data_IF_951011686988
#
_entry.id   IF_951011686988
#
_cell.length_a   1.000
_cell.length_b   1.000
_cell.length_c   1.000
_cell.angle_alpha   90.00
_cell.angle_beta   90.00
_cell.angle_gamma   90.00
#
_symmetry.space_group_name_H-M   'P 1'
#
loop_
_entity.id
_entity.type
_entity.pdbx_description
1 polymer ?
#
# COMPACT_ATOMS: atom_id res chain seq x y z
N UNK A 1 6.69 7.00 10.65
CA UNK A 1 5.16 6.29 10.86
C UNK A 1 4.60 6.72 10.13
N UNK A 2 3.99 5.93 8.70
CA UNK A 2 3.55 5.81 7.91
C UNK A 2 2.46 7.38 7.29
N UNK A 3 3.20 8.36 7.92
CA UNK A 3 2.54 9.52 6.81
C UNK A 3 0.82 9.76 6.85
N UNK A 4 0.32 9.32 8.02
CA UNK A 4 -1.00 9.10 7.93
C UNK A 4 -1.93 8.22 6.95
N UNK A 5 -1.49 7.51 6.21
CA UNK A 5 -1.74 5.73 5.60
C UNK A 5 -2.01 5.38 6.44
N UNK A 6 -2.78 4.19 5.83
CA UNK A 6 -2.72 3.13 6.04
C UNK A 6 -1.37 2.35 5.57
N UNK A 7 -0.43 1.37 6.49
CA UNK A 7 0.63 0.62 5.83
C UNK A 7 0.67 -0.27 5.14
N UNK A 8 -0.76 -0.95 5.27
CA UNK A 8 -0.74 -2.27 3.90
C UNK A 8 -1.26 -1.53 2.57
N UNK A 9 -2.42 -0.58 2.50
CA UNK A 9 -3.29 -0.69 1.66
C UNK A 9 -3.21 1.02 0.52
N UNK A 10 -2.20 1.35 1.25
CA UNK A 10 -1.44 2.82 1.42
C UNK A 10 -2.73 3.88 1.18
N UNK A 11 -3.78 3.68 1.71
CA UNK A 11 -5.40 4.65 1.51
C UNK A 11 -4.83 5.70 2.68
N UNK A 12 -4.96 7.32 2.30
CA UNK A 12 -4.71 8.60 3.48
C UNK A 12 -6.43 8.18 4.55
N UNK A 13 -5.67 7.43 5.31
CA UNK A 13 -6.68 7.57 6.57
C UNK A 13 -7.00 8.03 7.54
N UNK A 14 -6.30 9.11 7.74
CA UNK A 14 -5.99 10.39 8.71
C UNK A 14 -7.29 11.23 8.91
N UNK A 15 -7.65 11.27 7.35
CA UNK A 15 -8.63 12.49 7.05
C UNK A 15 -9.69 12.17 7.41
N UNK A 16 -10.59 10.63 7.43
CA UNK A 16 -11.50 9.97 8.24
C UNK A 16 -11.56 9.04 9.28
N UNK A 17 -10.37 9.07 9.63
CA UNK A 17 -10.44 7.93 11.35
C UNK A 17 -8.47 8.14 11.49
N UNK A 18 -8.35 8.38 12.87
CA UNK A 18 -7.12 8.30 13.40
C UNK A 18 -6.67 7.36 13.15
N UNK A 19 -7.53 5.91 12.53
CA UNK A 19 -6.90 4.39 12.52
C UNK A 19 -6.47 3.66 13.24
N UNK A 20 -5.89 2.58 13.59
CA UNK A 20 -5.83 1.41 14.95
C UNK A 20 -4.22 1.03 14.46
N UNK A 21 -3.46 1.00 16.12
CA UNK A 21 -2.27 0.44 16.29
C UNK A 21 -2.76 -1.07 15.82
N UNK A 22 -1.76 -1.50 14.87
CA UNK A 22 -1.84 -2.59 14.43
C UNK A 22 -0.74 -3.73 14.96
N UNK A 23 -0.39 -4.90 14.94
CA UNK A 23 1.19 -5.84 15.36
C UNK A 23 0.80 -6.50 14.13
N UNK A 24 2.44 -6.11 13.62
CA UNK A 24 2.78 -7.03 12.51
C UNK A 24 2.60 -8.08 13.11
N UNK A 25 3.34 -9.00 13.65
CA UNK A 25 3.39 -9.99 15.01
C UNK A 25 2.26 -9.86 15.48
N UNK A 26 1.34 -10.43 15.61
CA UNK A 26 -0.27 -10.49 16.50
C UNK A 26 -0.14 -10.86 17.83
N UNK A 27 -0.53 -9.79 18.44
CA UNK A 27 -0.18 -9.62 20.29
C UNK A 27 -0.51 -11.05 20.39
N UNK A 28 -1.87 -11.51 20.46
CA UNK A 28 -2.18 -13.05 20.78
C UNK A 28 -1.51 -13.86 20.72
N UNK A 29 -0.66 -13.91 19.86
CA UNK A 29 0.09 -15.18 19.62
C UNK A 29 1.62 -14.42 19.67
N UNK A 30 2.02 -13.71 19.69
CA UNK A 30 3.18 -13.00 20.41
C UNK A 30 3.53 -12.04 21.05
N UNK A 31 3.30 -12.25 22.24
CA UNK A 31 2.79 -11.63 23.70
C UNK A 31 3.73 -10.61 24.00
N UNK A 32 4.77 -10.93 23.89
CA UNK A 32 6.40 -10.55 23.61
C UNK A 32 6.76 -8.95 23.20
N UNK A 33 5.89 -9.28 21.91
CA UNK A 33 6.34 -8.61 21.12
C UNK A 33 5.55 -7.09 21.25
N UNK A 34 4.45 -7.29 21.88
CA UNK A 34 3.35 -6.10 21.96
C UNK A 34 3.53 -4.43 22.33
N UNK A 35 5.01 -4.38 22.54
CA UNK A 35 5.25 -2.72 22.77
C UNK A 35 6.68 -3.30 21.94
N UNK A 36 6.90 -3.34 21.06
CA UNK A 36 8.05 -3.56 20.17
C UNK A 36 7.78 -2.23 19.57
N UNK A 37 8.48 -0.92 19.22
CA UNK A 37 8.40 -0.25 18.14
C UNK A 37 8.17 -0.72 16.35
N UNK A 38 9.12 -1.65 16.09
CA UNK A 38 8.83 -2.07 14.96
C UNK A 38 8.24 -2.67 14.90
N UNK A 39 7.41 -3.44 15.79
CA UNK A 39 6.15 -4.24 15.50
C UNK A 39 4.66 -3.52 15.31
N UNK A 40 4.62 -2.15 15.61
CA UNK A 40 3.56 -1.13 16.10
C UNK A 40 3.41 -0.35 14.47
N UNK A 41 2.57 -0.91 13.79
CA UNK A 41 2.01 -0.18 12.51
C UNK A 41 0.44 0.65 12.13
N UNK A 42 0.44 1.83 11.95
CA UNK A 42 -0.82 2.56 11.59
C UNK A 42 -1.33 1.50 10.54
N UNK A 43 -2.71 0.90 10.93
CA UNK A 43 -3.01 0.35 9.85
C UNK A 43 -5.11 1.15 10.07
N UNK A 44 -6.00 0.74 8.73
CA UNK A 44 -6.99 1.04 8.76
C UNK A 44 -7.47 -0.10 9.42
N UNK A 45 -9.05 0.46 9.73
CA UNK A 45 -9.68 -0.81 10.79
C UNK A 45 -10.11 -1.87 9.86
N UNK A 46 -10.36 -1.38 7.96
CA UNK A 46 -10.78 -2.62 7.63
C UNK A 46 -9.44 -3.77 7.15
N UNK A 47 -8.33 -3.04 7.06
CA UNK A 47 -7.19 -4.05 7.23
C UNK A 47 -7.01 -4.81 8.25
N UNK A 48 -6.92 -4.03 9.53
CA UNK A 48 -6.88 -4.42 10.69
C UNK A 48 -7.84 -5.30 11.28
N UNK A 49 -9.28 -5.20 10.69
CA UNK A 49 -9.90 -6.58 11.17
C UNK A 49 -9.84 -8.10 11.06
N UNK A 50 -10.32 -8.88 11.23
CA UNK A 50 -10.65 -9.97 11.75
C UNK A 50 -10.34 -11.01 10.23
N UNK A 51 -11.27 -10.01 9.13
CA UNK A 51 -11.41 -10.58 8.14
C UNK A 51 -9.92 -10.78 7.14
N UNK A 52 -9.11 -9.65 7.50
CA UNK A 52 -8.04 -9.32 6.49
C UNK A 52 -6.78 -9.73 7.73
N UNK A 53 -5.94 -8.47 8.15
CA UNK A 53 -5.25 -9.37 8.80
C UNK A 53 -5.48 -9.13 10.69
N UNK A 54 -5.38 -8.65 11.41
CA UNK A 54 -6.30 -9.30 12.89
C UNK A 54 -4.89 -9.93 13.40
N UNK A 55 -5.24 -11.46 13.59
CA UNK A 55 -4.85 -12.52 13.86
C UNK A 55 -4.22 -13.37 13.13
N UNK A 56 -3.92 -12.78 11.67
CA UNK A 56 -3.48 -13.68 10.55
C UNK A 56 -2.58 -13.55 10.01
N UNK A 57 -1.69 -14.71 10.58
CA UNK A 57 -0.30 -14.35 10.32
C UNK A 57 0.34 -15.48 9.76
N UNK A 58 0.14 -15.79 8.34
CA UNK A 58 0.64 -17.04 7.79
C UNK A 58 1.60 -17.20 7.91
N UNK A 59 2.48 -17.94 8.34
CA UNK A 59 4.04 -18.99 7.92
C UNK A 59 4.33 -19.88 7.20
N UNK A 60 5.85 -19.58 6.66
CA UNK A 60 5.85 -20.63 5.71
C UNK A 60 6.30 -22.28 6.43
N UNK A 61 5.58 -23.11 5.78
CA UNK A 61 5.84 -24.11 6.41
C UNK A 61 7.09 -25.10 6.56
N UNK A 62 8.25 -24.60 6.17
CA UNK A 62 9.21 -25.32 6.31
C UNK A 62 10.57 -24.51 6.89
N UNK A 63 10.62 -23.09 6.40
CA UNK A 63 11.31 -21.88 7.43
C UNK A 63 10.46 -21.65 8.33
N UNK A 64 9.45 -21.64 9.00
CA UNK A 64 8.88 -20.90 9.78
C UNK A 64 8.74 -19.56 9.52
N UNK A 65 9.00 -18.71 8.98
CA UNK A 65 9.00 -17.46 8.58
C UNK A 65 8.22 -16.79 7.67
N UNK A 66 7.84 -15.12 8.34
CA UNK A 66 6.47 -14.49 8.14
C UNK A 66 5.96 -14.52 6.74
N UNK A 67 4.63 -14.78 6.21
CA UNK A 67 4.60 -14.80 4.53
C UNK A 67 4.51 -13.64 3.98
N UNK A 68 3.98 -12.76 5.48
CA UNK A 68 3.81 -11.23 4.94
C UNK A 68 5.12 -10.83 4.73
N UNK A 69 4.65 -9.41 4.25
CA UNK A 69 5.78 -8.40 3.60
C UNK A 69 6.21 -7.21 5.02
N UNK A 70 6.18 -7.37 5.64
CA UNK A 70 6.52 -6.21 7.06
C UNK A 70 6.94 -4.71 6.46
N UNK A 71 5.93 -3.65 6.36
CA UNK A 71 6.08 -2.17 6.52
C UNK A 71 7.24 -1.57 6.84
N UNK A 72 7.53 -2.14 8.33
CA UNK A 72 8.83 -1.77 8.48
C UNK A 72 10.07 -2.04 8.48
N UNK A 73 9.93 -3.50 7.64
CA UNK A 73 11.37 -3.73 7.22
C UNK A 73 12.18 -3.28 6.00
N UNK A 74 13.14 -2.34 6.47
CA UNK A 74 13.97 -1.33 5.63
C UNK A 74 14.87 -2.38 4.53
N UNK A 75 14.85 -3.68 4.70
CA UNK A 75 15.68 -4.51 3.95
C UNK A 75 14.53 -5.09 2.82
N UNK A 76 13.69 -5.34 2.92
CA UNK A 76 12.79 -5.99 1.81
C UNK A 76 11.95 -5.27 0.77
N UNK A 77 12.06 -5.16 -0.23
CA UNK A 77 11.83 -4.28 -1.48
C UNK A 77 10.59 -4.79 -1.95
N UNK A 78 9.34 -4.38 -1.18
CA UNK A 78 7.87 -5.06 -1.90
C UNK A 78 7.51 -4.60 -3.08
N UNK A 79 8.63 -4.45 -4.21
CA UNK A 79 8.36 -4.54 -5.62
C UNK A 79 8.71 -5.35 -6.11
N UNK A 80 9.72 -6.20 -5.40
CA UNK A 80 10.18 -7.92 -5.35
C UNK A 80 8.92 -9.27 -5.64
N UNK A 81 8.27 -8.57 -4.38
CA UNK A 81 6.99 -9.93 -4.61
C UNK A 81 5.50 -8.85 -4.87
N UNK A 82 5.63 -8.10 -5.02
CA UNK A 82 4.50 -7.17 -5.60
C UNK A 82 4.51 -6.58 -6.84
N UNK A 83 3.71 -6.77 -7.61
CA UNK A 83 3.65 -5.69 -8.92
C UNK A 83 2.13 -4.82 -8.72
N UNK A 84 2.59 -3.78 -9.48
CA UNK A 84 1.55 -2.56 -9.42
C UNK A 84 1.29 -2.15 -10.55
N UNK A 85 -0.24 -2.28 -10.99
CA UNK A 85 -0.42 -2.51 -12.43
C UNK A 85 -1.50 -1.41 -12.73
N UNK A 86 -0.85 -0.40 -13.30
CA UNK A 86 -2.11 0.50 -14.75
C UNK A 86 -2.59 -0.44 -16.35
N UNK A 87 -3.57 -0.31 -15.85
CA UNK A 87 -4.54 -0.89 -17.32
C UNK A 87 -5.10 -0.18 -17.53
N UNK A 88 -4.59 0.70 -18.77
CA UNK A 88 -5.30 1.97 -19.45
C UNK A 88 -6.61 1.63 -20.16
N UNK A 89 -7.01 0.17 -20.70
CA UNK A 89 -7.99 -0.31 -21.18
C UNK A 89 -9.23 0.15 -20.25
N UNK A 90 -8.93 -0.73 -19.04
CA UNK A 90 -10.27 -0.87 -17.50
C UNK A 90 -10.16 0.18 -17.24
N UNK A 91 -8.97 0.88 -16.89
CA UNK A 91 -8.69 2.08 -15.97
C UNK A 91 -8.58 1.81 -14.52
N UNK A 92 -8.10 0.90 -14.50
CA UNK A 92 -7.91 -0.10 -13.07
C UNK A 92 -6.13 0.19 -12.87
N UNK A 93 -5.89 0.31 -11.48
CA UNK A 93 -4.86 0.51 -10.64
C UNK A 93 -4.64 -0.92 -9.74
N UNK A 94 -4.33 -1.74 -9.89
CA UNK A 94 -4.51 -2.91 -9.79
C UNK A 94 -2.78 -3.51 -8.74
N UNK A 95 -3.03 -4.59 -7.45
CA UNK A 95 -1.51 -4.98 -6.80
C UNK A 95 -1.68 -6.19 -7.29
N UNK A 96 -0.58 -7.07 -7.75
CA UNK A 96 -0.61 -8.49 -8.29
C UNK A 96 0.78 -9.04 -7.34
N UNK A 97 0.73 -10.19 -6.65
CA UNK A 97 1.55 -11.14 -6.42
C UNK A 97 2.58 -11.29 -7.27
N UNK A 98 3.87 -11.07 -7.60
CA UNK A 98 5.06 -11.77 -8.07
C UNK A 98 4.91 -13.22 -7.28
N UNK A 99 5.12 -13.28 -6.08
CA UNK A 99 5.47 -14.53 -5.67
C UNK A 99 4.71 -15.14 -4.72
N UNK A 100 4.69 -16.32 -3.52
CA UNK A 100 3.59 -16.91 -2.86
C UNK A 100 3.71 -15.67 -2.14
N UNK A 101 4.85 -14.68 -1.21
CA UNK A 101 4.34 -13.90 -0.15
C UNK A 101 3.42 -12.65 -0.74
N UNK A 102 3.95 -11.95 -2.01
CA UNK A 102 2.82 -11.02 -2.44
C UNK A 102 1.82 -11.50 -3.02
N UNK A 103 1.37 -12.35 -3.39
CA UNK A 103 -0.07 -13.63 -3.57
C UNK A 103 -0.89 -13.45 -1.89
N UNK A 104 -0.06 -13.91 -0.67
CA UNK A 104 -0.67 -14.30 0.32
C UNK A 104 -0.99 -11.95 0.66
N UNK A 105 -0.10 -11.05 0.41
CA UNK A 105 -0.10 -9.79 0.72
C UNK A 105 -1.65 -9.41 0.02
N UNK A 106 -1.51 -9.74 -1.34
CA UNK A 106 -3.05 -9.54 -1.89
C UNK A 106 -4.17 -9.98 -1.74
N UNK A 107 -4.07 -10.99 -1.75
CA UNK A 107 -5.47 -11.88 -0.85
C UNK A 107 -5.60 -11.04 0.01
N UNK A 108 -4.86 -11.43 1.32
CA UNK A 108 -5.07 -11.17 2.83
C UNK A 108 -5.52 -9.41 2.93
N UNK A 109 -4.81 -9.24 2.62
CA UNK A 109 -5.94 -7.06 2.47
C UNK A 109 -6.88 -7.45 1.37
N UNK A 110 -6.78 -7.86 0.27
CA UNK A 110 -8.45 -7.47 -0.79
C UNK A 110 -7.88 -6.11 -1.27
N UNK A 111 -6.61 -6.47 -1.71
CA UNK A 111 -5.90 -5.33 -2.40
C UNK A 111 -6.39 -5.01 -3.66
N UNK A 112 -7.15 -5.71 -4.41
CA UNK A 112 -8.29 -5.78 -5.52
C UNK A 112 -9.49 -5.59 -5.27
N UNK A 113 -10.71 -5.78 -3.95
CA UNK A 113 -11.29 -5.56 -3.95
C UNK A 113 -12.16 -6.86 -4.40
N UNK A 114 -12.03 -8.08 -4.14
CA UNK A 114 -12.60 -9.68 -4.96
C UNK A 114 -13.17 -10.33 -3.76
N UNK A 115 -12.88 -9.36 -2.74
CA UNK A 115 -13.61 -10.09 -1.61
C UNK A 115 -14.36 -8.83 -0.36
N UNK A 116 -15.14 -7.47 -1.39
CA UNK A 116 -15.90 -6.78 -0.53
C UNK A 116 -14.66 -5.52 -0.42
N UNK A 117 -13.67 -5.46 -0.73
CA UNK A 117 -13.18 -3.72 -0.87
C UNK A 117 -13.07 -3.47 -2.42
N UNK A 118 -14.06 -3.14 -3.01
CA UNK A 118 -13.76 -2.87 -4.34
C UNK A 118 -13.94 -1.23 -4.04
N UNK A 119 -14.01 -0.79 -3.14
CA UNK A 119 -13.84 0.86 -2.89
C UNK A 119 -12.50 0.95 -2.66
N UNK A 120 -11.67 0.05 -2.90
CA UNK A 120 -10.18 0.40 -2.67
C UNK A 120 -9.73 0.69 -3.40
N UNK A 121 -9.95 -0.61 -4.72
CA UNK A 121 -9.85 -0.04 -6.09
C UNK A 121 -10.38 0.50 -6.65
N UNK A 122 -11.46 0.78 -6.48
CA UNK A 122 -12.14 2.21 -6.90
C UNK A 122 -11.63 3.62 -6.92
N UNK A 123 -11.24 3.67 -5.51
CA UNK A 123 -10.78 5.35 -4.99
C UNK A 123 -9.11 5.20 -5.68
N UNK A 124 -8.29 4.24 -5.52
CA UNK A 124 -7.19 3.76 -5.96
C UNK A 124 -6.85 4.13 -7.78
N UNK A 125 -7.56 3.56 -8.43
CA UNK A 125 -7.95 3.93 -9.18
C UNK A 125 -8.07 5.36 -10.06
N UNK A 126 -9.08 6.01 -9.33
CA UNK A 126 -9.51 7.40 -10.01
C UNK A 126 -7.86 8.08 -9.22
N UNK A 127 -7.60 7.63 -8.41
CA UNK A 127 -5.93 8.48 -7.33
C UNK A 127 -5.72 8.85 -9.16
N UNK A 128 -4.94 7.25 -9.01
CA UNK A 128 -3.62 7.19 -10.24
C UNK A 128 -4.24 7.78 -11.68
N UNK A 129 -5.65 7.33 -12.22
CA UNK A 129 -6.31 8.01 -13.08
C UNK A 129 -6.01 9.50 -13.07
N UNK A 130 -5.97 10.76 -12.38
CA UNK A 130 -6.15 11.82 -11.71
C UNK A 130 -4.59 12.16 -12.39
N UNK A 131 -3.65 12.10 -11.32
CA UNK A 131 -2.31 11.43 -11.71
C UNK A 131 -1.70 11.74 -13.43
N UNK A 132 -1.84 10.53 -13.82
CA UNK A 132 -1.47 10.07 -15.64
C UNK A 132 -2.05 11.39 -16.07
N UNK A 133 -3.60 11.85 -15.46
CA UNK A 133 -4.01 12.86 -16.80
C UNK A 133 -3.66 14.02 -16.61
N UNK A 134 -3.16 14.51 -15.20
CA UNK A 134 -2.05 15.70 -15.27
C UNK A 134 -0.70 15.61 -15.98
N UNK A 135 -0.04 14.43 -15.92
CA UNK A 135 0.78 14.12 -16.25
C UNK A 135 0.85 14.26 -17.87
N UNK A 136 -0.31 13.95 -18.75
CA UNK A 136 -0.31 13.63 -19.59
C UNK A 136 -0.58 14.96 -20.72
N UNK A 137 -1.63 16.27 -19.94
CA UNK A 137 -1.68 17.26 -20.08
C UNK A 137 -0.47 18.30 -19.87
N UNK A 138 -0.13 18.25 -18.68
CA UNK A 138 1.48 19.00 -17.97
C UNK A 138 1.84 19.40 -19.68
N UNK A 139 2.46 20.66 -19.91
CA UNK A 139 2.79 21.89 -20.48
C UNK A 139 4.18 21.79 -20.29
N UNK A 140 5.39 22.48 -20.97
CA UNK A 140 6.73 22.85 -20.01
C UNK A 140 6.80 24.11 -19.67
N UNK A 141 6.60 24.05 -18.37
CA UNK A 141 6.41 25.34 -17.65
C UNK A 141 4.86 25.30 -16.78
N UNK A 142 4.10 24.32 -16.80
CA UNK A 142 3.56 24.05 -15.97
C UNK A 142 4.37 23.68 -14.12
N UNK A 143 4.27 24.86 -13.89
CA UNK A 143 4.97 24.54 -12.50
C UNK A 143 4.01 23.78 -11.34
N UNK A 144 2.81 24.18 -11.49
CA UNK A 144 1.91 23.73 -10.03
C UNK A 144 1.29 22.70 -10.76
N UNK A 145 1.19 22.32 -11.89
CA UNK A 145 1.43 20.56 -12.39
C UNK A 145 2.41 20.12 -11.58
N UNK A 146 3.86 19.92 -11.85
CA UNK A 146 4.67 19.92 -11.42
C UNK A 146 4.56 19.54 -10.07
N UNK A 147 4.44 20.51 -9.76
CA UNK A 147 4.39 20.38 -7.84
C UNK A 147 3.48 19.30 -7.35
N UNK A 148 2.15 19.08 -7.92
CA UNK A 148 1.46 17.73 -7.52
C UNK A 148 1.81 16.77 -7.79
N UNK A 149 2.16 16.98 -8.78
CA UNK A 149 2.47 15.48 -9.56
C UNK A 149 4.40 15.02 -8.49
N UNK A 150 5.29 15.46 -8.33
CA UNK A 150 6.15 15.80 -7.36
C UNK A 150 5.86 15.19 -5.97
N UNK A 151 4.56 16.19 -5.49
CA UNK A 151 3.93 15.77 -4.35
C UNK A 151 3.62 14.29 -4.01
N UNK A 152 2.71 13.98 -5.18
CA UNK A 152 2.28 12.32 -5.01
C UNK A 152 3.66 11.65 -4.94
N UNK A 153 4.66 11.88 -5.36
CA UNK A 153 6.01 10.91 -5.35
C UNK A 153 6.50 10.98 -4.22
N UNK A 154 5.99 11.61 -3.28
CA UNK A 154 6.52 11.60 -2.07
C UNK A 154 6.57 10.14 -0.90
N UNK A 155 7.54 9.47 -0.36
CA UNK A 155 7.06 8.42 0.49
C UNK A 155 6.02 8.68 1.16
N UNK A 156 5.39 9.41 1.95
CA UNK A 156 4.16 9.72 2.54
C UNK A 156 2.88 9.94 1.52
N UNK A 157 2.95 10.16 0.32
CA UNK A 157 1.37 10.89 -0.28
C UNK A 157 0.88 9.18 -0.93
N UNK A 158 -0.16 9.29 -0.61
CA UNK A 158 -1.34 8.27 -1.01
C UNK A 158 -1.06 7.78 -2.38
N UNK A 159 -0.88 5.77 -1.89
CA UNK A 159 -0.41 5.14 -3.14
C UNK A 159 0.53 5.72 -3.75
N UNK A 160 2.08 5.53 -3.01
CA UNK A 160 3.05 6.41 -3.66
C UNK A 160 3.57 5.17 -4.10
N UNK A 161 3.47 3.68 -3.91
CA UNK A 161 3.88 2.84 -4.56
C UNK A 161 3.39 3.10 -6.48
N UNK A 162 2.17 3.39 -6.51
CA UNK A 162 2.08 3.65 -7.94
C UNK A 162 2.35 5.03 -8.77
N UNK A 163 2.65 5.93 -7.80
CA UNK A 163 3.24 6.77 -8.23
C UNK A 163 5.11 7.07 -8.76
N UNK A 164 5.28 6.51 -7.91
CA UNK A 164 6.68 5.80 -7.51
C UNK A 164 7.56 5.21 -9.41
N UNK A 165 6.55 4.40 -9.80
CA UNK A 165 6.29 3.62 -11.12
C UNK A 165 6.19 4.70 -12.16
N UNK A 166 4.84 4.93 -12.15
CA UNK A 166 3.77 5.75 -13.13
C UNK A 166 4.44 7.46 -13.44
N UNK A 167 4.90 7.72 -12.48
CA UNK A 167 4.69 9.35 -12.13
C UNK A 167 6.55 9.89 -12.19
N UNK A 168 6.76 9.56 -10.74
CA UNK A 168 8.09 9.85 -11.02
C UNK A 168 9.36 9.89 -12.15
N UNK A 169 9.33 8.90 -12.78
CA UNK A 169 10.10 8.40 -13.94
C UNK A 169 10.05 9.60 -15.00
N UNK A 170 8.75 10.52 -15.17
CA UNK A 170 8.65 11.22 -16.16
C UNK A 170 9.20 12.74 -15.59
N UNK A 171 9.49 12.84 -14.05
CA UNK A 171 9.42 14.07 -13.68
C UNK A 171 11.03 14.79 -13.77
N UNK A 172 11.07 16.00 -13.45
CA UNK A 172 12.58 16.19 -13.83
C UNK A 172 13.17 15.62 -12.38
N UNK A 173 14.40 15.97 -12.23
CA UNK A 173 15.28 15.29 -11.34
C UNK A 173 15.34 16.52 -10.23
#
# INVERSE_FOLDING_TARGET
MFNGKCAYCESKIIVVTYGAIEHFYPKSQYPDLTFTWENLLLSCDKCNDANHKGTNFPLDDITGNPLLIDPTDGVTDPNTHLEFVWDEMAKLASVYGRDRRGQIVEDLFDLNGMRGRKELINYRSQYIKRLLALLRLAKQGDSEVLSVLQEACQPGAEYYAFASIYILPHLPP
#
